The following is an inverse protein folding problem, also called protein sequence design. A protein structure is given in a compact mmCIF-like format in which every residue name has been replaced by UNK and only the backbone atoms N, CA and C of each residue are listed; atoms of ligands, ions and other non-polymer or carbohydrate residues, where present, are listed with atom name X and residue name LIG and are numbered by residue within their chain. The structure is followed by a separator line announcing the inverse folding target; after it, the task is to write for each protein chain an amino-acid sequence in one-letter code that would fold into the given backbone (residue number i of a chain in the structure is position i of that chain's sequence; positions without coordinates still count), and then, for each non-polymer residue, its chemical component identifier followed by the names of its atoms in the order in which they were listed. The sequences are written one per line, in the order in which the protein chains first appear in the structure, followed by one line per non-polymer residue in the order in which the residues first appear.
data_IF_308174200466
#
_entry.id   IF_308174200466
#
_cell.length_a   1.000
_cell.length_b   1.000
_cell.length_c   1.000
_cell.angle_alpha   90.00
_cell.angle_beta   90.00
_cell.angle_gamma   90.00
#
_symmetry.space_group_name_H-M   'P 1'
#
loop_
_entity.id
_entity.type
_entity.pdbx_description
1 polymer ?
#
# COMPACT_ATOMS: atom_id res chain seq x y z
N UNK A 1 10.97 -22.18 12.88
CA UNK A 1 11.52 -22.91 11.75
C UNK A 1 10.91 -22.19 10.68
N UNK A 2 11.51 -21.08 10.24
CA UNK A 2 10.56 -19.74 9.16
C UNK A 2 11.16 -20.37 7.75
N UNK A 3 9.50 -20.36 7.09
CA UNK A 3 9.51 -21.32 6.05
C UNK A 3 10.74 -20.51 4.94
N UNK A 4 11.43 -21.17 4.14
CA UNK A 4 11.96 -20.89 3.71
C UNK A 4 11.37 -20.11 2.13
N UNK A 5 10.61 -20.84 2.26
CA UNK A 5 9.77 -19.75 1.17
C UNK A 5 9.56 -18.33 1.33
N UNK A 6 8.62 -17.89 2.76
CA UNK A 6 9.06 -16.51 3.27
C UNK A 6 9.81 -16.01 2.98
N UNK A 7 11.37 -16.51 3.33
CA UNK A 7 12.20 -15.68 3.40
C UNK A 7 12.52 -15.53 1.90
N UNK A 8 12.59 -16.56 1.12
CA UNK A 8 12.61 -16.22 -0.74
C UNK A 8 12.18 -15.12 -1.33
N UNK A 9 10.97 -14.74 -0.81
CA UNK A 9 9.95 -13.91 -1.33
C UNK A 9 9.92 -12.10 -0.55
N UNK A 10 10.46 -12.77 0.55
CA UNK A 10 11.12 -11.22 1.42
C UNK A 10 12.30 -10.98 0.81
N UNK A 11 13.27 -11.69 0.76
CA UNK A 11 14.47 -10.96 0.12
C UNK A 11 14.25 -10.12 -1.29
N UNK A 12 13.29 -10.84 -1.90
CA UNK A 12 13.19 -10.30 -3.72
C UNK A 12 12.14 -8.96 -3.28
N UNK A 13 11.38 -8.95 -2.49
CA UNK A 13 10.57 -7.33 -2.14
C UNK A 13 11.98 -6.47 -1.82
N UNK A 14 12.57 -7.27 -0.80
CA UNK A 14 13.39 -6.16 -0.55
C UNK A 14 14.70 -5.41 -1.79
N UNK A 15 15.15 -6.03 -2.84
CA UNK A 15 15.91 -5.69 -3.95
C UNK A 15 15.02 -5.31 -4.52
N UNK A 16 13.88 -5.86 -4.70
CA UNK A 16 12.87 -4.65 -5.47
C UNK A 16 12.61 -3.38 -5.09
N UNK A 17 12.68 -3.37 -4.14
CA UNK A 17 12.36 -1.67 -2.84
C UNK A 17 13.67 -1.35 -3.25
N UNK A 18 14.68 -1.30 -3.42
CA UNK A 18 15.94 -0.74 -3.74
C UNK A 18 16.27 0.34 -4.42
N UNK A 19 15.63 -0.52 -5.53
CA UNK A 19 15.39 0.77 -7.01
C UNK A 19 14.33 2.20 -6.19
N UNK A 20 13.58 2.35 -5.70
CA UNK A 20 13.01 3.35 -4.74
C UNK A 20 13.94 4.21 -4.02
N UNK A 21 15.10 3.53 -3.19
CA UNK A 21 15.51 4.00 -2.01
C UNK A 21 16.03 5.81 -2.21
N UNK A 22 16.75 6.08 -3.71
CA UNK A 22 16.94 7.05 -3.81
C UNK A 22 16.40 8.44 -3.88
N UNK A 23 14.53 8.07 -4.25
CA UNK A 23 13.72 8.90 -3.65
C UNK A 23 13.13 9.50 -2.64
N UNK A 24 14.08 8.78 -1.19
CA UNK A 24 14.29 9.04 0.10
C UNK A 24 15.38 9.70 0.27
N UNK A 25 15.72 10.73 0.89
CA UNK A 25 16.33 11.65 1.30
C UNK A 25 17.39 11.14 2.70
N UNK A 26 16.75 10.33 3.44
CA UNK A 26 17.16 10.17 4.53
C UNK A 26 17.05 8.34 4.94
N UNK A 27 17.92 7.90 5.24
CA UNK A 27 18.03 6.39 5.84
C UNK A 27 16.79 5.85 6.48
N UNK A 28 16.45 6.52 7.58
CA UNK A 28 15.35 6.02 8.17
C UNK A 28 14.05 6.40 7.71
N UNK A 29 13.46 7.17 6.72
CA UNK A 29 12.69 6.82 5.25
C UNK A 29 12.40 5.71 4.72
N UNK A 30 14.04 5.38 4.09
CA UNK A 30 14.24 3.95 3.33
C UNK A 30 13.62 2.50 3.87
N UNK A 31 14.09 2.89 5.53
CA UNK A 31 13.75 1.67 6.11
C UNK A 31 12.21 1.67 7.02
N UNK A 32 11.81 2.54 6.86
CA UNK A 32 10.41 2.80 6.70
C UNK A 32 9.86 2.26 5.68
N UNK A 33 9.86 2.65 4.64
CA UNK A 33 9.19 2.48 3.18
C UNK A 33 9.57 0.59 3.22
N UNK A 34 10.63 0.12 3.46
CA UNK A 34 10.98 -1.13 3.53
C UNK A 34 9.54 -2.15 4.45
N UNK A 35 9.69 -1.52 5.70
CA UNK A 35 8.85 -1.88 6.55
C UNK A 35 7.45 -1.62 6.33
N UNK A 36 7.05 -0.60 5.52
CA UNK A 36 5.42 -0.10 5.81
C UNK A 36 5.09 -1.34 4.35
N UNK A 37 5.91 -1.44 3.61
CA UNK A 37 5.66 -2.10 2.06
C UNK A 37 5.48 -3.82 2.42
N UNK A 38 6.45 -4.27 3.46
CA UNK A 38 6.08 -5.27 3.85
C UNK A 38 5.02 -5.73 4.69
N UNK A 39 4.46 -4.91 5.69
CA UNK A 39 3.22 -4.71 6.67
C UNK A 39 1.88 -4.51 5.30
N UNK A 40 2.14 -3.35 4.17
CA UNK A 40 1.05 -4.10 3.27
C UNK A 40 0.98 -5.57 2.60
N UNK A 41 1.94 -6.29 2.55
CA UNK A 41 1.63 -7.28 1.65
C UNK A 41 2.08 -8.55 2.91
N UNK A 42 2.05 -8.60 4.12
CA UNK A 42 1.60 -9.34 5.22
C UNK A 42 0.30 -10.06 5.29
N UNK A 43 0.30 -11.24 5.87
CA UNK A 43 -0.62 -11.51 5.54
C UNK A 43 -2.12 -11.54 6.82
N UNK A 44 -1.65 -9.95 7.05
CA UNK A 44 -2.76 -9.40 8.27
C UNK A 44 -4.13 -9.22 7.08
N UNK A 45 -5.26 -9.59 8.20
CA UNK A 45 -6.43 -9.70 7.31
C UNK A 45 -6.95 -7.81 7.49
N UNK A 46 -6.48 -6.67 8.11
CA UNK A 46 -6.76 -5.42 8.21
C UNK A 46 -5.49 -5.32 7.94
N UNK A 47 -5.36 -3.63 7.00
CA UNK A 47 -4.54 -2.94 6.55
C UNK A 47 -4.56 -2.11 7.65
N UNK A 48 -4.93 -2.05 8.96
CA UNK A 48 -4.55 -1.11 10.03
C UNK A 48 -3.24 -0.82 9.93
N UNK A 49 -2.62 0.81 10.41
CA UNK A 49 -1.27 0.79 10.58
C UNK A 49 -0.80 -0.38 12.01
N UNK A 50 -1.30 -0.33 13.02
CA UNK A 50 -1.51 -1.44 13.94
C UNK A 50 -0.93 -2.57 13.84
N UNK A 51 -1.73 -3.24 12.70
CA UNK A 51 -2.34 -4.31 12.07
C UNK A 51 -1.15 -4.90 11.17
N UNK A 52 -0.51 -3.82 10.56
CA UNK A 52 0.34 -4.24 9.97
C UNK A 52 1.92 -4.30 10.66
N UNK A 53 1.57 -2.76 11.63
CA UNK A 53 3.36 -2.85 12.35
C UNK A 53 3.59 -4.16 13.37
N UNK A 54 2.43 -5.02 13.95
CA UNK A 54 2.74 -6.02 14.55
C UNK A 54 3.41 -6.83 13.68
N UNK A 55 3.14 -7.58 12.56
CA UNK A 55 3.41 -8.36 11.97
C UNK A 55 5.04 -8.56 10.87
N UNK A 56 5.34 -7.24 11.33
CA UNK A 56 6.77 -6.86 11.19
C UNK A 56 7.89 -7.31 11.91
N UNK A 57 8.84 -7.79 11.44
CA UNK A 57 9.91 -8.69 12.68
C UNK A 57 10.85 -7.87 12.78
N UNK A 58 11.16 -6.92 12.23
CA UNK A 58 11.71 -5.55 12.94
C UNK A 58 10.78 -4.24 12.36
N UNK A 59 10.16 -3.88 13.25
CA UNK A 59 9.11 -2.87 13.17
C UNK A 59 9.72 -1.37 13.76
N UNK A 60 10.54 -1.74 14.38
CA UNK A 60 11.04 -0.07 14.77
C UNK A 60 9.91 0.48 16.24
N UNK A 61 9.63 1.51 16.49
CA UNK A 61 8.76 2.39 16.76
C UNK A 61 7.18 2.88 15.93
N UNK A 62 6.06 1.99 16.93
CA UNK A 62 4.99 2.65 16.10
C UNK A 62 5.21 4.02 15.37
N UNK A 63 5.64 4.84 16.52
CA UNK A 63 5.48 6.20 15.93
C UNK A 63 6.58 6.91 14.55
N UNK A 64 7.23 6.48 14.35
CA UNK A 64 7.94 6.19 13.61
C UNK A 64 7.73 5.79 12.25
N UNK A 65 6.69 4.16 12.07
CA UNK A 65 5.90 3.99 11.17
C UNK A 65 4.58 4.82 11.08
N UNK A 66 4.28 5.15 11.50
CA UNK A 66 2.96 6.08 11.13
C UNK A 66 3.53 7.16 10.94
N UNK A 67 4.92 7.75 11.04
CA UNK A 67 4.87 9.64 10.79
C UNK A 67 5.14 9.16 9.14
N UNK A 68 6.05 7.92 9.23
CA UNK A 68 6.40 7.82 7.69
C UNK A 68 5.29 8.10 6.50
N UNK A 69 4.15 8.05 7.02
CA UNK A 69 2.29 8.01 5.77
C UNK A 69 2.45 9.39 6.33
N UNK A 70 2.44 9.57 7.56
CA UNK A 70 1.21 11.27 7.56
C UNK A 70 1.98 11.96 7.47
N UNK A 71 3.78 12.03 7.84
CA UNK A 71 3.97 13.58 7.86
C UNK A 71 5.60 13.52 6.76
N UNK A 72 6.21 12.02 7.08
CA UNK A 72 7.33 12.39 6.10
C UNK A 72 6.90 13.09 4.44
N UNK A 73 8.17 13.73 4.65
CA UNK A 73 8.62 14.69 3.00
C UNK A 73 8.87 13.68 1.79
N UNK A 74 7.64 12.66 1.59
CA UNK A 74 8.11 11.94 -0.07
C UNK A 74 7.44 12.74 -1.07
N UNK A 75 7.46 12.87 -2.15
CA UNK A 75 7.03 12.72 -3.22
C UNK A 75 6.12 11.65 -3.80
N UNK A 76 4.98 11.43 -3.59
CA UNK A 76 3.82 10.22 -4.23
C UNK A 76 4.56 10.76 -5.82
N UNK A 77 4.35 11.18 -6.84
CA UNK A 77 4.32 11.90 -7.70
C UNK A 77 5.57 11.20 -8.53
N UNK A 78 6.63 11.20 -7.74
CA UNK A 78 8.39 10.58 -8.18
C UNK A 78 8.17 9.51 -7.95
N UNK A 79 7.27 8.50 -6.86
CA UNK A 79 7.41 7.12 -6.92
C UNK A 79 6.64 6.81 -7.95
N UNK A 80 5.41 7.26 -8.38
CA UNK A 80 4.52 6.66 -9.54
C UNK A 80 5.43 7.20 -10.98
N UNK A 81 5.99 7.87 -10.91
CA UNK A 81 6.80 8.07 -12.35
C UNK A 81 8.10 6.71 -12.08
N UNK A 82 8.88 6.85 -11.42
CA UNK A 82 9.18 5.05 -10.93
C UNK A 82 8.73 4.40 -11.51
N UNK A 83 7.67 3.84 -10.77
CA UNK A 83 6.51 3.01 -10.76
C UNK A 83 6.37 1.92 -12.56
N UNK A 84 5.80 3.67 -13.03
CA UNK A 84 5.36 3.57 -14.07
C UNK A 84 6.52 2.96 -15.17
N UNK A 85 7.76 3.73 -14.95
CA UNK A 85 8.88 3.19 -15.80
C UNK A 85 9.71 1.45 -15.51
N UNK A 86 8.98 0.88 -15.01
CA UNK A 86 8.82 -0.23 -14.64
C UNK A 86 8.18 -1.35 -14.86
N UNK A 87 6.90 -0.99 -15.75
CA UNK A 87 6.14 -1.42 -16.02
C UNK A 87 6.35 -1.88 -17.69
N UNK A 88 6.90 -2.95 -18.11
CA UNK A 88 7.70 -3.54 -18.81
C UNK A 88 6.47 -3.47 -19.99
N UNK A 89 5.11 -4.03 -20.23
CA UNK A 89 4.56 -4.16 -21.20
C UNK A 89 3.23 -2.74 -20.77
N UNK A 90 3.28 -2.18 -22.36
CA UNK A 90 2.50 -1.27 -22.42
C UNK A 90 1.14 -0.62 -23.25
N UNK A 91 1.12 -2.26 -23.57
CA UNK A 91 0.29 -2.77 -24.40
C UNK A 91 -1.11 -3.75 -23.56
N UNK A 92 -1.71 -3.72 -23.83
CA UNK A 92 -2.94 -4.89 -22.89
C UNK A 92 -4.45 -4.09 -22.76
N UNK A 93 -5.45 -4.53 -22.19
CA UNK A 93 -6.52 -4.29 -21.56
C UNK A 93 -6.33 -3.04 -20.36
N UNK A 94 -7.01 -1.90 -20.75
CA UNK A 94 -7.19 -1.37 -19.22
C UNK A 94 -8.83 -1.73 -18.90
N UNK A 95 -8.53 -2.42 -17.09
CA UNK A 95 -9.65 -2.51 -16.84
C UNK A 95 -10.22 -1.53 -15.34
N UNK A 96 -11.16 -0.68 -15.38
CA UNK A 96 -11.07 0.53 -14.99
C UNK A 96 -12.54 -0.60 -13.84
N UNK A 97 -12.31 -0.62 -12.51
CA UNK A 97 -13.29 -1.15 -11.66
C UNK A 97 -13.43 -0.03 -9.83
N UNK A 98 -14.77 -0.22 -9.82
CA UNK A 98 -15.21 0.57 -8.73
C UNK A 98 -15.55 -0.37 -6.95
N UNK A 99 -14.28 0.31 -6.62
CA UNK A 99 -14.13 -0.35 -4.95
C UNK A 99 -15.07 0.45 -4.25
N UNK A 100 -15.90 -0.09 -3.33
CA UNK A 100 -16.45 0.50 -2.05
C UNK A 100 -15.73 0.35 -0.44
N UNK A 101 -15.06 1.05 0.15
CA UNK A 101 -14.87 0.83 1.66
C UNK A 101 -15.81 1.54 2.27
N UNK A 102 -16.43 0.24 3.36
CA UNK A 102 -17.50 0.83 3.95
C UNK A 102 -17.09 1.13 5.42
N UNK A 103 -17.64 2.75 5.44
CA UNK A 103 -17.24 3.29 6.87
C UNK A 103 -18.44 3.46 7.80
N UNK A 104 -18.19 3.33 8.98
CA UNK A 104 -18.80 3.68 10.03
C UNK A 104 -19.24 5.06 10.33
N UNK A 105 -18.73 6.21 10.31
CA UNK A 105 -19.03 7.89 10.35
C UNK A 105 -19.44 8.24 9.06
N UNK A 106 -18.81 9.74 9.10
CA UNK A 106 -19.33 10.24 8.14
C UNK A 106 -18.09 11.42 7.77
N UNK A 107 -17.52 11.56 8.59
CA UNK A 107 -15.90 12.28 8.65
C UNK A 107 -14.91 12.40 7.99
N UNK A 108 -14.25 11.00 7.60
CA UNK A 108 -13.75 10.74 6.56
C UNK A 108 -13.56 11.33 5.42
N UNK A 109 -12.71 11.54 4.82
CA UNK A 109 -12.61 12.41 3.18
C UNK A 109 -13.16 11.33 2.10
N UNK A 110 -14.20 12.20 1.54
CA UNK A 110 -14.71 11.51 0.51
C UNK A 110 -15.89 10.35 0.80
N UNK A 111 -16.21 10.34 2.16
CA UNK A 111 -17.41 9.30 2.66
C UNK A 111 -18.75 10.04 1.93
N UNK A 112 -19.59 9.57 1.82
CA UNK A 112 -21.43 9.61 1.43
C UNK A 112 -22.22 8.80 1.67
N UNK A 113 -23.31 8.64 1.80
CA UNK A 113 -24.18 7.97 2.20
C UNK A 113 -24.81 7.50 0.40
N UNK A 114 -23.95 6.20 -0.14
CA UNK A 114 -24.30 5.92 -1.43
C UNK A 114 -24.29 4.23 -1.37
N UNK A 115 -25.13 3.78 -2.69
CA UNK A 115 -24.69 2.18 -2.53
C UNK A 115 -23.17 2.10 -2.52
N UNK A 116 -23.09 0.62 -1.49
CA UNK A 116 -21.63 0.06 -1.07
C UNK A 116 -22.17 -1.35 -1.64
N UNK A 117 -21.42 -1.17 -2.85
CA UNK A 117 -21.15 -2.46 -3.16
C UNK A 117 -20.61 -4.05 -2.64
N UNK A 118 -19.74 -3.73 -2.00
CA UNK A 118 -19.53 -4.56 -0.36
C UNK A 118 -20.17 -5.11 0.61
N UNK A 119 -21.19 -4.16 0.76
CA UNK A 119 -22.46 -4.52 1.40
C UNK A 119 -24.05 -4.71 1.17
N UNK A 120 -24.22 -4.73 -0.32
CA UNK A 120 -25.20 -4.76 -1.68
C UNK A 120 -26.10 -4.16 -1.08
N UNK A 121 -26.09 -2.47 -0.56
CA UNK A 121 -26.91 -1.88 0.09
C UNK A 121 -26.38 -0.30 0.42
N UNK A 122 -27.42 0.79 0.28
CA UNK A 122 -27.06 1.65 0.42
C UNK A 122 -26.49 2.25 1.95
N UNK A 123 -25.09 2.84 2.09
CA UNK A 123 -24.43 2.97 3.52
C UNK A 123 -23.47 3.96 3.10
N UNK A 124 -23.08 4.37 4.14
CA UNK A 124 -21.68 5.16 4.24
C UNK A 124 -20.60 4.82 3.54
N UNK A 125 -19.80 4.93 2.88
CA UNK A 125 -18.59 4.35 2.13
C UNK A 125 -17.90 5.20 1.11
N UNK A 126 -16.92 4.89 1.01
CA UNK A 126 -16.07 5.68 0.15
C UNK A 126 -16.30 4.47 -0.68
N UNK A 127 -16.03 5.43 -2.10
CA UNK A 127 -15.53 4.59 -3.43
C UNK A 127 -14.43 5.60 -4.26
N UNK A 128 -13.56 3.95 -4.55
CA UNK A 128 -12.36 4.71 -4.85
C UNK A 128 -12.03 3.82 -6.55
N UNK A 129 -11.76 4.25 -7.85
CA UNK A 129 -11.69 3.69 -9.28
C UNK A 129 -10.41 3.43 -8.92
N UNK A 130 -10.01 1.98 -9.69
CA UNK A 130 -9.06 1.44 -9.99
C UNK A 130 -8.71 1.12 -11.12
N UNK A 131 -7.51 1.38 -11.79
CA UNK A 131 -7.08 1.26 -13.24
C UNK A 131 -6.30 0.09 -12.81
N UNK A 132 -6.14 -0.91 -13.34
CA UNK A 132 -4.89 -2.10 -13.90
C UNK A 132 -5.15 -2.09 -15.22
N UNK A 133 -3.63 -2.65 -15.38
CA UNK A 133 -2.96 -3.05 -17.43
C UNK A 133 -3.31 -4.74 -16.97
N UNK A 134 -4.12 -5.37 -18.08
CA UNK A 134 -3.93 -6.84 -18.25
C UNK A 134 -3.23 -6.83 -19.07
N UNK A 135 -2.05 -7.73 -18.95
CA UNK A 135 -1.25 -7.93 -20.69
C UNK A 135 -0.92 -9.01 -20.97
N UNK A 136 -1.96 -10.03 -20.70
CA UNK A 136 -2.38 -11.21 -20.63
C UNK A 136 -0.98 -12.22 -19.66
#
# INVERSE_FOLDING_TARGET
MLDRTATAWLRRLLTWLEQFEDDFARQNQRGALRRYVTGLLSDSRRKSMEAMWARLSDPGTYQAFQHFITHAPWDAAVLWKRLRARVPERTGVLILDGTSFPKQGTASVGVARQYCGARGKVANCQTAVTVALWTG
#
